data_IF_908425024627
#
_entry.id   IF_908425024627
#
_cell.length_a   1.000
_cell.length_b   1.000
_cell.length_c   1.000
_cell.angle_alpha   90.00
_cell.angle_beta   90.00
_cell.angle_gamma   90.00
#
_symmetry.space_group_name_H-M   'P 1'
#
loop_
_entity.id
_entity.type
_entity.pdbx_description
1 polymer ?
#
# COMPACT_ATOMS: atom_id res chain seq x y z
N UNK A 1 4.98 -4.30 10.53
CA UNK A 1 5.09 -2.93 10.51
C UNK A 1 6.07 -2.43 9.23
N UNK A 2 4.96 -1.78 8.01
CA UNK A 2 5.27 -1.66 6.86
C UNK A 2 4.13 -0.26 6.77
N UNK A 3 4.80 0.91 6.83
CA UNK A 3 3.98 2.29 7.57
C UNK A 3 4.31 3.43 7.01
N UNK A 4 6.02 3.51 7.44
CA UNK A 4 6.30 4.74 6.68
C UNK A 4 7.95 4.71 6.37
N UNK A 5 7.63 3.56 5.12
CA UNK A 5 8.93 3.37 4.70
C UNK A 5 9.19 4.80 3.59
N UNK A 6 10.01 5.17 2.77
CA UNK A 6 9.92 5.99 2.01
C UNK A 6 9.84 5.03 0.31
N UNK A 7 8.75 6.01 -0.43
CA UNK A 7 8.59 5.13 -1.48
C UNK A 7 9.96 4.84 -2.41
N UNK A 8 9.67 3.82 -3.27
CA UNK A 8 10.70 3.04 -3.75
C UNK A 8 11.19 4.37 -5.06
N UNK A 9 10.61 4.87 -5.30
CA UNK A 9 10.48 5.62 -6.36
C UNK A 9 11.94 7.06 -5.85
N UNK A 10 11.78 7.23 -4.78
CA UNK A 10 12.70 8.15 -4.58
C UNK A 10 13.83 7.65 -4.08
N UNK A 11 14.44 6.56 -3.76
CA UNK A 11 15.68 6.02 -3.23
C UNK A 11 16.46 6.30 -4.39
N UNK A 12 16.17 6.54 -5.53
CA UNK A 12 17.20 6.86 -6.63
C UNK A 12 17.53 8.22 -6.90
N UNK A 13 17.11 9.40 -6.38
CA UNK A 13 17.24 11.01 -6.52
C UNK A 13 18.13 11.40 -5.26
N UNK A 14 18.85 10.42 -4.87
CA UNK A 14 19.94 10.57 -3.59
C UNK A 14 20.10 12.26 -3.27
N UNK A 15 18.81 12.12 -2.25
CA UNK A 15 18.02 13.41 -1.36
C UNK A 15 18.64 13.35 -0.15
N UNK A 16 19.29 14.60 0.45
CA UNK A 16 20.12 15.10 1.16
C UNK A 16 19.08 14.67 2.75
N UNK A 17 19.73 14.56 3.52
CA UNK A 17 18.86 14.50 4.59
C UNK A 17 18.18 14.69 5.37
N UNK A 18 18.22 16.21 5.14
CA UNK A 18 16.99 17.14 5.58
C UNK A 18 15.80 16.63 4.43
N UNK A 19 16.13 16.67 3.41
CA UNK A 19 14.92 16.38 2.45
C UNK A 19 14.42 14.77 2.96
N UNK A 20 15.41 13.88 3.65
CA UNK A 20 15.00 12.45 3.71
C UNK A 20 13.57 12.78 5.13
N UNK A 21 14.47 13.62 5.66
CA UNK A 21 13.19 13.50 7.12
C UNK A 21 12.19 14.44 7.11
N UNK A 22 12.47 15.49 5.97
CA UNK A 22 11.06 15.97 5.30
C UNK A 22 10.21 15.04 4.90
N UNK A 23 10.80 14.13 4.02
CA UNK A 23 9.81 13.19 3.35
C UNK A 23 9.17 12.19 4.68
N UNK A 24 10.08 11.66 5.35
CA UNK A 24 10.00 10.70 6.44
C UNK A 24 8.62 11.46 7.61
N UNK A 25 8.62 12.53 7.68
CA UNK A 25 7.37 13.29 7.90
C UNK A 25 5.94 13.22 7.41
N UNK A 26 6.35 13.80 6.45
CA UNK A 26 5.16 13.56 5.60
C UNK A 26 4.14 12.33 5.45
N UNK A 27 5.42 11.41 5.38
CA UNK A 27 4.88 9.95 4.80
C UNK A 27 4.19 9.42 6.44
N UNK A 28 5.01 9.83 7.54
CA UNK A 28 4.80 9.37 8.65
C UNK A 28 3.37 9.91 9.22
N UNK A 29 2.97 11.58 9.22
CA UNK A 29 2.43 12.05 9.38
C UNK A 29 0.53 11.40 8.82
N UNK A 30 0.77 10.79 7.59
CA UNK A 30 -0.81 10.21 6.62
C UNK A 30 -0.59 8.90 7.44
N UNK A 31 0.09 8.24 8.56
CA UNK A 31 0.18 6.44 8.46
C UNK A 31 -0.93 6.56 9.63
N UNK A 32 -1.41 7.53 10.63
CA UNK A 32 -2.40 6.97 11.14
C UNK A 32 -4.09 6.95 10.53
N UNK A 33 -3.87 7.80 9.78
CA UNK A 33 -4.91 8.09 9.02
C UNK A 33 -5.16 6.88 7.70
N UNK A 34 -4.42 6.10 7.19
CA UNK A 34 -4.48 5.40 6.52
C UNK A 34 -4.30 3.77 7.46
N UNK A 35 -3.82 3.63 8.28
CA UNK A 35 -4.42 2.98 9.33
C UNK A 35 -5.75 2.45 9.40
N UNK A 36 -6.52 3.74 9.95
CA UNK A 36 -7.91 3.71 10.51
C UNK A 36 -8.46 3.02 9.20
N UNK A 37 -8.38 3.70 7.69
CA UNK A 37 -9.09 3.38 6.77
C UNK A 37 -8.75 2.38 6.25
N UNK A 38 -7.50 1.71 6.50
CA UNK A 38 -7.39 0.28 6.09
C UNK A 38 -8.13 -0.75 7.04
N UNK A 39 -8.35 -0.46 8.38
CA UNK A 39 -9.63 -0.96 9.13
C UNK A 39 -10.59 -1.13 8.51
N UNK A 40 -11.05 0.01 8.04
CA UNK A 40 -12.28 0.01 7.63
C UNK A 40 -12.97 -0.72 6.35
N UNK A 41 -11.78 -0.68 5.53
CA UNK A 41 -11.75 -1.40 4.28
C UNK A 41 -12.17 -3.07 4.37
N UNK A 42 -10.63 -3.07 5.85
CA UNK A 42 -10.97 -4.72 5.66
C UNK A 42 -12.00 -5.37 6.86
N UNK A 43 -13.20 -4.64 7.56
CA UNK A 43 -13.83 -4.13 8.29
C UNK A 43 -15.11 -4.53 7.58
N UNK A 44 -15.53 -3.89 6.40
CA UNK A 44 -16.34 -3.91 5.46
C UNK A 44 -16.14 -4.97 4.53
N UNK A 45 -15.25 -5.58 3.85
CA UNK A 45 -15.02 -6.32 3.02
C UNK A 45 -15.12 -7.98 4.08
N UNK A 46 -14.72 -8.26 5.34
CA UNK A 46 -15.08 -9.29 6.28
C UNK A 46 -16.62 -9.57 6.63
N UNK A 47 -17.30 -8.59 6.95
CA UNK A 47 -18.60 -7.87 6.62
C UNK A 47 -19.34 -8.48 5.56
N UNK A 48 -19.15 -8.20 4.37
CA UNK A 48 -19.41 -8.62 3.43
C UNK A 48 -19.55 -10.06 3.18
N UNK A 49 -17.94 -10.47 3.06
CA UNK A 49 -18.02 -12.60 3.04
C UNK A 49 -18.52 -12.93 3.97
N UNK A 50 -19.09 -12.52 5.26
CA UNK A 50 -20.02 -12.96 6.05
C UNK A 50 -21.34 -12.99 5.94
N UNK A 51 -22.07 -11.58 5.16
CA UNK A 51 -23.07 -11.69 4.96
C UNK A 51 -23.56 -12.69 3.51
N UNK A 52 -22.61 -12.79 2.58
CA UNK A 52 -22.93 -13.71 1.79
C UNK A 52 -22.90 -15.48 2.22
N UNK A 53 -22.57 -15.68 3.37
CA UNK A 53 -22.89 -16.65 3.84
C UNK A 53 -23.67 -16.57 4.68
N UNK A 54 -24.50 -15.84 5.12
CA UNK A 54 -25.73 -16.19 6.21
C UNK A 54 -27.12 -15.51 5.60
N UNK A 55 -28.06 -16.05 6.22
CA UNK A 55 -29.69 -16.17 5.84
C UNK A 55 -30.19 -14.81 5.71
N UNK A 56 -29.14 -13.94 6.36
CA UNK A 56 -29.57 -12.72 6.10
C UNK A 56 -29.32 -11.93 5.18
N UNK A 57 -28.63 -12.35 4.13
CA UNK A 57 -28.33 -11.88 3.07
C UNK A 57 -29.28 -11.18 1.77
N UNK A 58 -29.01 -9.83 1.53
CA UNK A 58 -30.06 -9.26 0.51
C UNK A 58 -28.89 -8.39 -0.61
N UNK A 59 -28.95 -7.68 -1.37
CA UNK A 59 -28.71 -7.12 -2.53
C UNK A 59 -28.21 -5.75 -2.06
N UNK A 60 -28.83 -5.46 -1.23
CA UNK A 60 -28.50 -3.93 -0.62
C UNK A 60 -27.91 -3.69 0.03
N UNK A 61 -28.15 -4.75 1.50
CA UNK A 61 -26.91 -4.92 2.47
C UNK A 61 -25.28 -5.13 2.09
N UNK A 62 -25.44 -6.45 0.55
CA UNK A 62 -24.20 -6.42 0.77
C UNK A 62 -23.36 -4.97 -0.70
N UNK A 63 -24.48 -4.54 -1.03
CA UNK A 63 -23.93 -2.99 -2.04
C UNK A 63 -23.38 -1.86 -0.88
N UNK A 64 -24.37 -1.83 0.30
CA UNK A 64 -23.91 -0.92 1.59
C UNK A 64 -22.53 -0.97 1.81
N UNK A 65 -22.03 -2.32 2.07
CA UNK A 65 -20.77 -2.90 2.55
C UNK A 65 -20.02 -2.71 1.69
N UNK A 66 -20.40 -2.95 0.18
CA UNK A 66 -19.07 -2.23 -0.80
C UNK A 66 -18.60 -1.34 -1.22
N UNK A 67 -20.26 -0.15 -0.85
CA UNK A 67 -19.84 1.30 -1.43
C UNK A 67 -18.71 1.60 0.14
N UNK A 68 -18.65 0.84 1.34
CA UNK A 68 -18.20 1.43 2.23
C UNK A 68 -16.75 1.65 2.54
N UNK A 69 -16.70 -0.20 1.56
CA UNK A 69 -14.53 -0.18 1.49
C UNK A 69 -14.40 0.73 0.20
N UNK A 70 -15.22 0.27 -0.34
CA UNK A 70 -14.90 1.43 -2.07
C UNK A 70 -14.36 3.32 -1.38
N UNK A 71 -15.59 3.77 -0.55
CA UNK A 71 -15.21 5.06 -0.13
C UNK A 71 -14.12 4.80 1.09
N UNK A 72 -13.70 4.32 1.42
CA UNK A 72 -12.52 4.04 2.62
C UNK A 72 -11.16 4.07 1.41
N UNK A 73 -11.61 3.17 0.71
CA UNK A 73 -10.48 3.18 -0.43
C UNK A 73 -9.96 4.14 -0.76
N UNK A 74 -10.79 4.85 -2.10
CA UNK A 74 -10.99 6.46 -2.66
C UNK A 74 -10.21 7.35 -1.23
N UNK A 75 -10.75 7.28 -0.29
CA UNK A 75 -10.02 8.51 0.63
C UNK A 75 -8.50 7.94 0.84
N UNK A 76 -7.88 6.71 0.94
CA UNK A 76 -6.57 6.42 0.73
C UNK A 76 -6.10 6.59 -0.13
N UNK A 77 -6.52 6.61 -1.31
CA UNK A 77 -5.96 6.63 -2.49
C UNK A 77 -5.58 8.26 -2.93
N UNK A 78 -6.31 9.16 -2.58
CA UNK A 78 -6.69 10.57 -2.25
C UNK A 78 -4.96 11.06 -1.41
N UNK A 79 -5.08 10.03 0.22
CA UNK A 79 -4.28 10.85 0.82
C UNK A 79 -3.00 10.33 0.80
N UNK A 80 -3.17 9.33 0.35
CA UNK A 80 -1.52 8.82 -0.77
C UNK A 80 -0.71 9.68 -1.99
N UNK A 81 -1.41 10.27 -2.64
CA UNK A 81 -1.71 11.39 -3.56
C UNK A 81 -1.08 13.24 -3.31
N UNK A 82 -1.79 13.34 -2.34
CA UNK A 82 -1.83 14.33 -1.60
C UNK A 82 -0.09 14.31 -0.89
N UNK A 83 0.15 13.41 0.18
CA UNK A 83 1.24 12.61 0.29
C UNK A 83 2.59 13.29 -0.90
N UNK A 84 2.74 11.89 -1.85
CA UNK A 84 2.99 12.33 -2.86
C UNK A 84 3.31 13.33 -3.64
N UNK A 85 2.57 14.54 -3.49
CA UNK A 85 2.19 15.75 -4.08
C UNK A 85 3.14 16.66 -3.05
N UNK A 86 3.04 16.49 -1.67
CA UNK A 86 4.02 17.51 -1.27
C UNK A 86 5.56 16.92 -1.36
N UNK A 87 5.60 15.43 -1.09
CA UNK A 87 6.86 15.10 -1.37
C UNK A 87 7.51 15.12 -2.54
N UNK A 88 6.99 15.48 -3.57
CA UNK A 88 7.38 16.30 -4.82
C UNK A 88 7.68 17.51 -4.75
N UNK A 89 7.30 18.46 -3.99
CA UNK A 89 7.37 19.60 -3.20
C UNK A 89 8.76 19.80 -2.82
N UNK A 90 9.56 18.81 -1.88
CA UNK A 90 10.92 18.75 -1.44
C UNK A 90 11.86 18.66 -2.24
N UNK A 91 11.75 18.22 -3.32
CA UNK A 91 12.78 17.63 -4.84
C UNK A 91 13.10 19.05 -5.10
N UNK A 92 14.40 18.91 -5.43
CA UNK A 92 15.08 20.11 -6.40
C UNK A 92 14.41 20.01 -7.85
N UNK A 93 14.24 21.01 -9.18
CA UNK A 93 13.95 21.16 -9.92
C UNK A 93 14.94 19.93 -10.63
N UNK A 94 16.44 19.66 -10.18
CA UNK A 94 16.87 18.53 -11.47
C UNK A 94 16.67 16.98 -10.43
N UNK A 95 16.41 17.29 -9.24
CA UNK A 95 15.68 16.00 -8.98
C UNK A 95 14.29 15.14 -9.98
N UNK A 96 13.47 16.26 -9.64
CA UNK A 96 11.95 16.09 -10.51
C UNK A 96 12.36 15.93 -12.10
N UNK A 97 13.55 16.70 -12.48
CA UNK A 97 13.79 16.09 -14.18
C UNK A 97 14.36 14.98 -14.12
N UNK A 98 14.91 14.31 -13.20
CA UNK A 98 15.67 13.20 -13.37
C UNK A 98 14.61 12.17 -12.72
N UNK A 99 13.04 12.49 -12.24
CA UNK A 99 12.07 11.59 -11.69
C UNK A 99 11.58 11.42 -12.97
N UNK A 100 10.98 12.51 -14.05
CA UNK A 100 10.27 12.35 -15.05
C UNK A 100 11.01 11.73 -16.29
N UNK A 101 12.40 11.83 -16.49
CA UNK A 101 13.48 10.90 -17.17
C UNK A 101 13.27 9.83 -16.91
N UNK A 102 12.78 9.18 -15.66
CA UNK A 102 13.14 7.78 -15.66
C UNK A 102 11.46 7.53 -15.46
N UNK A 103 10.48 8.13 -15.59
CA UNK A 103 9.01 7.50 -15.45
C UNK A 103 9.01 7.37 -17.22
N UNK A 104 9.76 8.02 -17.93
CA UNK A 104 9.36 7.93 -19.65
C UNK A 104 10.63 6.80 -20.27
N UNK A 105 11.59 6.41 -19.65
CA UNK A 105 12.08 5.28 -19.75
C UNK A 105 11.85 3.82 -19.48
N UNK A 106 10.13 3.80 -18.94
CA UNK A 106 9.65 2.75 -18.57
C UNK A 106 10.48 1.53 -17.79
N UNK A 107 11.51 1.93 -16.89
CA UNK A 107 11.58 1.21 -15.75
C UNK A 107 10.70 1.21 -15.06
N UNK A 108 10.29 -0.28 -14.65
CA UNK A 108 8.85 -0.58 -13.90
C UNK A 108 9.52 -0.20 -12.64
N UNK A 109 8.33 0.53 -11.86
CA UNK A 109 7.93 0.70 -10.75
C UNK A 109 8.56 -1.09 -9.89
N UNK A 110 10.09 -0.83 -8.95
CA UNK A 110 10.22 -1.57 -8.71
C UNK A 110 9.32 -2.29 -7.88
N UNK A 111 8.43 -2.95 -8.23
CA UNK A 111 7.01 -3.88 -7.68
C UNK A 111 7.10 -3.88 -6.64
N UNK A 112 6.61 -3.71 -5.45
CA UNK A 112 6.59 -4.33 -4.15
C UNK A 112 6.96 -6.28 -4.07
N UNK A 113 7.82 -6.45 -4.08
CA UNK A 113 7.73 -7.97 -3.91
C UNK A 113 7.69 -8.53 -2.15
N UNK A 114 6.51 -8.35 -2.73
CA UNK A 114 5.16 -8.57 -1.08
C UNK A 114 4.43 -9.16 -1.56
N UNK A 115 3.81 -9.25 -2.83
CA UNK A 115 2.55 -9.89 -3.01
C UNK A 115 2.85 -11.78 -3.84
N UNK A 116 3.96 -12.06 -4.12
CA UNK A 116 3.76 -13.41 -4.48
C UNK A 116 2.77 -14.39 -3.68
N UNK A 117 2.11 -15.57 -4.21
CA UNK A 117 1.37 -16.55 -3.49
C UNK A 117 2.48 -17.12 -2.78
N UNK A 118 2.15 -17.43 -1.14
CA UNK A 118 3.25 -18.40 -0.69
C UNK A 118 3.13 -19.24 -1.31
N UNK A 119 3.67 -19.85 -1.19
CA UNK A 119 3.50 -21.25 -1.53
C UNK A 119 3.17 -22.07 -0.69
N UNK A 120 1.97 -22.55 -0.58
CA UNK A 120 1.35 -23.94 -0.13
C UNK A 120 1.77 -24.99 -1.00
N UNK A 121 1.81 -26.13 -0.28
CA UNK A 121 2.66 -27.69 -1.24
C UNK A 121 3.23 -27.62 -1.80
N UNK A 122 4.37 -28.46 -1.88
CA UNK A 122 4.05 -29.76 -1.64
C UNK A 122 5.51 -30.62 -1.38
N UNK A 123 5.70 -31.15 -0.43
CA UNK A 123 7.03 -33.16 -0.81
C UNK A 123 8.39 -32.30 -0.62
N UNK A 124 9.25 -32.26 0.51
CA UNK A 124 9.42 -33.79 0.90
C UNK A 124 10.36 -33.60 2.16
N UNK A 125 9.58 -33.77 3.18
CA UNK A 125 10.28 -33.80 4.53
C UNK A 125 10.58 -35.68 4.67
N UNK A 126 11.40 -35.95 4.31
CA UNK A 126 12.52 -37.48 4.51
C UNK A 126 13.04 -37.14 5.56
N UNK A 127 12.33 -38.21 6.94
CA UNK A 127 13.20 -38.10 8.38
C UNK A 127 13.81 -39.20 8.25
N UNK A 128 15.42 -39.01 8.92
CA UNK A 128 16.25 -39.86 9.28
C UNK A 128 16.44 -39.95 10.85
N UNK A 129 17.32 -41.18 11.51
CA UNK A 129 17.18 -42.12 11.31
C UNK A 129 16.59 -43.03 11.87
N UNK A 130 16.57 -44.54 11.39
CA UNK A 130 16.86 -45.69 12.26
C UNK A 130 18.04 -46.60 12.14
N UNK A 131 18.94 -46.60 13.08
CA UNK A 131 19.75 -48.17 13.63
C UNK A 131 20.33 -47.63 14.74
#
# INVERSE_FOLDING_TARGET
MEGGKMPPYLHSLNLSEAQCDQVFEIMHGQMPAMRDKGKAVRNAEENLRKLVLSPEYSEPKARELANDAAKAMSEMSLARAKAERLVYEVLTPEQRKLLADRKALGEPPMENRGDGPRGRGDERHQPPPGR
#
